data_IF_632451331557
#
_entry.id   IF_632451331557
#
_cell.length_a   1.000
_cell.length_b   1.000
_cell.length_c   1.000
_cell.angle_alpha   90.00
_cell.angle_beta   90.00
_cell.angle_gamma   90.00
#
_symmetry.space_group_name_H-M   'P 1'
#
loop_
_entity.id
_entity.type
_entity.pdbx_description
1 polymer ?
#
# COMPACT_ATOMS: atom_id res chain seq x y z
N UNK A 1 1.21 -5.31 -16.57
CA UNK A 1 0.80 -5.94 -17.13
C UNK A 1 -0.85 -6.64 -16.27
N UNK A 2 -0.45 -7.15 -15.14
CA UNK A 2 -1.35 -7.53 -14.22
C UNK A 2 -1.95 -6.32 -13.45
N UNK A 3 -1.08 -5.59 -12.79
CA UNK A 3 -1.48 -4.07 -11.81
C UNK A 3 -2.26 -3.22 -12.72
N UNK A 4 -2.01 -3.51 -14.37
CA UNK A 4 -2.34 -2.07 -14.97
C UNK A 4 -3.98 -2.58 -15.08
N UNK A 5 -4.02 -3.99 -15.30
CA UNK A 5 -5.66 -4.54 -15.95
C UNK A 5 -6.64 -4.31 -14.59
N UNK A 6 -5.93 -4.29 -13.73
CA UNK A 6 -6.38 -4.10 -11.83
C UNK A 6 -6.61 -2.62 -11.63
N UNK A 7 -5.87 -1.92 -12.35
CA UNK A 7 -5.88 -0.45 -12.25
C UNK A 7 -7.03 0.56 -12.75
N UNK A 8 -7.50 -0.68 -13.94
CA UNK A 8 -7.97 0.52 -15.52
C UNK A 8 -9.62 0.94 -15.11
N UNK A 9 -10.23 0.14 -13.74
CA UNK A 9 -11.31 1.16 -13.31
C UNK A 9 -11.27 2.23 -12.71
N UNK A 10 -9.94 2.58 -12.34
CA UNK A 10 -9.67 4.25 -11.90
C UNK A 10 -9.76 5.15 -12.69
N UNK A 11 -9.18 4.54 -13.76
CA UNK A 11 -8.70 5.55 -15.25
C UNK A 11 -10.34 5.93 -15.76
N UNK A 12 -11.15 5.17 -15.69
CA UNK A 12 -12.36 4.94 -16.71
C UNK A 12 -13.43 6.09 -15.27
N UNK A 13 -13.42 5.60 -14.26
CA UNK A 13 -14.57 6.11 -13.26
C UNK A 13 -14.11 7.27 -13.07
N UNK A 14 -12.63 8.17 -13.11
CA UNK A 14 -12.14 9.45 -12.52
C UNK A 14 -13.21 10.34 -13.08
N UNK A 15 -14.02 11.58 -12.51
CA UNK A 15 -14.63 12.25 -12.69
C UNK A 15 -14.61 13.90 -12.48
N UNK A 16 -14.60 14.97 -12.94
CA UNK A 16 -14.70 16.40 -12.65
C UNK A 16 -15.48 16.74 -12.15
N UNK A 17 -15.31 16.98 -10.54
CA UNK A 17 -16.07 17.50 -9.59
C UNK A 17 -15.72 18.81 -9.10
N UNK A 18 -16.84 19.63 -9.41
CA UNK A 18 -16.81 21.11 -8.65
C UNK A 18 -16.58 20.96 -7.20
N UNK A 19 -15.73 21.86 -6.28
CA UNK A 19 -15.22 21.53 -5.26
C UNK A 19 -16.40 22.64 -4.56
N UNK A 20 -16.34 21.49 -2.99
CA UNK A 20 -18.02 22.73 -2.37
C UNK A 20 -17.55 24.17 -2.27
N UNK A 21 -16.85 24.78 -2.42
CA UNK A 21 -16.45 26.24 -2.40
C UNK A 21 -17.32 27.30 -4.08
N UNK A 22 -17.13 25.69 -5.32
CA UNK A 22 -17.85 26.50 -6.80
C UNK A 22 -16.73 26.63 -7.28
N UNK A 23 -15.62 26.94 -6.97
CA UNK A 23 -14.04 27.92 -7.84
C UNK A 23 -13.80 26.95 -8.72
N UNK A 24 -12.98 25.99 -7.86
CA UNK A 24 -12.22 24.94 -8.00
C UNK A 24 -12.03 23.84 -8.96
N UNK A 25 -12.25 23.35 -9.69
CA UNK A 25 -12.38 21.50 -10.80
C UNK A 25 -11.22 20.86 -10.06
N UNK A 26 -11.65 19.69 -8.89
CA UNK A 26 -11.15 18.86 -8.58
C UNK A 26 -11.64 17.11 -9.00
N UNK A 27 -10.19 16.50 -10.07
CA UNK A 27 -10.25 15.13 -10.61
C UNK A 27 -10.40 14.93 -8.94
N UNK A 28 -11.57 14.45 -9.03
CA UNK A 28 -12.23 12.95 -7.41
C UNK A 28 -12.93 12.12 -8.29
N UNK A 29 -12.98 11.20 -7.74
CA UNK A 29 -14.07 10.09 -7.88
C UNK A 29 -15.73 10.34 -7.34
N UNK A 30 -16.17 9.55 -8.08
CA UNK A 30 -17.62 10.00 -7.92
C UNK A 30 -17.93 9.64 -6.75
N UNK A 31 -18.85 10.56 -5.85
CA UNK A 31 -19.71 10.69 -5.18
C UNK A 31 -20.70 9.29 -4.91
N UNK A 32 -20.65 8.57 -3.80
CA UNK A 32 -21.72 7.28 -3.64
C UNK A 32 -21.15 6.16 -3.53
N UNK A 33 -21.78 4.86 -4.13
CA UNK A 33 -21.54 3.61 -3.92
C UNK A 33 -20.17 3.13 -4.48
N UNK A 34 -19.58 4.10 -5.35
CA UNK A 34 -18.57 3.99 -5.90
C UNK A 34 -17.34 4.41 -5.05
N UNK A 35 -17.38 4.88 -4.06
CA UNK A 35 -16.40 5.59 -3.93
C UNK A 35 -15.83 4.66 -2.16
N UNK A 36 -17.31 3.87 -1.95
CA UNK A 36 -17.12 2.95 -1.03
C UNK A 36 -16.57 1.97 -1.35
N UNK A 37 -16.84 1.56 -2.58
CA UNK A 37 -16.05 0.27 -3.35
C UNK A 37 -15.13 0.39 -3.63
N UNK A 38 -14.24 1.56 -4.31
CA UNK A 38 -13.11 2.17 -4.19
C UNK A 38 -12.32 2.00 -3.02
N UNK A 39 -12.95 2.47 -2.45
CA UNK A 39 -12.03 2.20 -0.44
C UNK A 39 -11.46 0.83 -0.19
N UNK A 40 -13.31 0.09 0.10
CA UNK A 40 -12.45 -1.57 -0.02
C UNK A 40 -11.85 -2.02 -0.63
N UNK A 41 -11.54 -1.61 -2.19
CA UNK A 41 -10.76 -2.43 -3.52
C UNK A 41 -9.42 -1.72 -2.64
N UNK A 42 -9.08 -0.53 -2.39
CA UNK A 42 -7.57 -0.21 -1.81
C UNK A 42 -6.90 -0.92 -0.69
N UNK A 43 -8.56 -1.16 -0.03
CA UNK A 43 -7.83 -1.85 1.15
C UNK A 43 -7.10 -3.26 0.49
N UNK A 44 -8.09 -4.18 0.15
CA UNK A 44 -7.68 -5.14 -0.66
C UNK A 44 -6.53 -5.14 -1.18
N UNK A 45 -6.42 -4.56 -2.27
CA UNK A 45 -5.05 -4.81 -3.21
C UNK A 45 -3.94 -3.75 -2.72
N UNK A 46 -4.30 -2.69 -2.09
CA UNK A 46 -2.79 -2.11 -2.12
C UNK A 46 -2.46 -2.62 -0.36
N UNK A 47 -3.32 -2.13 0.71
CA UNK A 47 -3.25 -2.91 2.08
C UNK A 47 -2.55 -4.20 2.46
N UNK A 48 -3.43 -5.68 1.53
CA UNK A 48 -3.31 -6.77 1.79
C UNK A 48 -2.70 -7.24 0.93
N UNK A 49 -2.93 -7.23 -0.23
CA UNK A 49 -2.63 -8.06 -1.41
C UNK A 49 -0.99 -8.04 -1.79
N UNK A 50 -0.71 -6.49 -1.90
CA UNK A 50 0.77 -6.48 -2.52
C UNK A 50 1.48 -7.33 -1.41
N UNK A 51 1.47 -6.58 0.40
CA UNK A 51 2.49 -7.16 1.21
C UNK A 51 2.59 -8.56 1.26
N UNK A 52 1.20 -8.98 1.22
CA UNK A 52 0.91 -10.50 1.33
C UNK A 52 1.64 -11.46 0.36
N UNK A 53 1.29 -10.83 -1.11
CA UNK A 53 2.48 -11.45 -2.27
C UNK A 53 3.85 -11.14 -2.20
N UNK A 54 4.24 -10.09 -1.92
CA UNK A 54 5.74 -9.71 -1.39
C UNK A 54 5.98 -10.47 -0.93
N UNK A 55 5.43 -11.22 0.86
CA UNK A 55 6.14 -12.05 1.91
C UNK A 55 6.48 -13.09 0.79
N UNK A 56 5.15 -14.04 0.34
CA UNK A 56 5.27 -15.25 -0.17
C UNK A 56 6.06 -15.46 -1.35
N UNK A 57 6.57 -14.48 -2.09
CA UNK A 57 7.25 -13.85 -2.89
C UNK A 57 8.72 -14.29 -2.46
N UNK A 58 9.28 -13.76 -1.31
CA UNK A 58 10.27 -13.71 -0.72
C UNK A 58 10.58 -14.80 0.09
N UNK A 59 9.61 -15.39 0.87
CA UNK A 59 9.83 -16.77 1.35
C UNK A 59 9.73 -18.10 0.04
N UNK A 60 9.38 -17.87 -0.97
CA UNK A 60 9.09 -18.99 -1.74
C UNK A 60 10.98 -18.74 -2.55
N UNK A 61 11.75 -17.32 -2.37
CA UNK A 61 12.51 -16.83 -2.89
C UNK A 61 14.05 -17.55 -1.85
N UNK A 62 13.52 -17.26 -0.67
CA UNK A 62 14.26 -17.86 0.37
C UNK A 62 14.22 -19.40 0.12
N UNK A 63 13.02 -20.57 0.26
CA UNK A 63 13.44 -21.79 0.16
C UNK A 63 14.08 -22.05 -1.42
N UNK A 64 14.00 -21.73 -2.22
CA UNK A 64 15.09 -21.99 -3.45
C UNK A 64 16.25 -21.57 -3.16
N UNK A 65 16.68 -20.66 -3.01
CA UNK A 65 18.26 -20.01 -2.45
C UNK A 65 18.71 -20.99 -1.83
N UNK A 66 17.92 -21.16 -0.93
CA UNK A 66 18.42 -22.45 0.57
C UNK A 66 18.07 -24.21 -0.25
N UNK A 67 17.54 -24.24 -1.42
CA UNK A 67 17.60 -25.78 -1.69
C UNK A 67 18.31 -25.53 -2.82
N UNK A 68 18.88 -24.60 -3.64
CA UNK A 68 20.22 -24.22 -4.44
C UNK A 68 21.45 -24.41 -3.52
N UNK A 69 21.73 -23.91 -2.96
CA UNK A 69 22.94 -23.52 -1.84
C UNK A 69 23.12 -25.27 -0.83
N UNK A 70 22.01 -25.89 -0.68
CA UNK A 70 22.37 -27.39 0.01
C UNK A 70 22.72 -28.18 -1.24
N UNK A 71 22.57 -28.01 -2.69
CA UNK A 71 23.10 -28.93 -3.79
C UNK A 71 24.25 -28.41 -4.58
N UNK A 72 24.67 -27.15 -3.53
CA UNK A 72 26.07 -26.43 -4.25
C UNK A 72 27.16 -26.58 -3.06
N UNK A 73 27.26 -26.89 -2.07
CA UNK A 73 27.66 -27.03 -0.70
C UNK A 73 28.68 -27.98 -0.90
N UNK A 74 29.04 -28.79 -1.67
CA UNK A 74 30.14 -29.78 -1.77
C UNK A 74 31.39 -29.20 -2.40
N UNK A 75 31.31 -28.23 -3.00
CA UNK A 75 32.84 -27.27 -3.80
C UNK A 75 33.17 -25.78 -3.79
N UNK A 76 32.73 -25.02 -2.62
CA UNK A 76 33.05 -24.41 -2.92
C UNK A 76 32.76 -23.38 -1.24
N UNK A 77 33.35 -23.71 -0.31
CA UNK A 77 32.79 -23.27 0.96
C UNK A 77 32.92 -21.63 1.09
N UNK A 78 34.05 -21.17 1.04
CA UNK A 78 34.44 -19.75 1.46
C UNK A 78 33.69 -18.48 0.88
N UNK A 79 33.69 -18.87 -0.80
CA UNK A 79 33.25 -17.81 -1.55
C UNK A 79 31.51 -17.39 -1.08
N UNK A 80 30.84 -18.79 -1.04
CA UNK A 80 29.49 -19.01 -0.80
C UNK A 80 29.10 -18.41 0.99
N UNK A 81 29.88 -18.39 1.91
CA UNK A 81 29.51 -17.59 2.89
C UNK A 81 29.64 -16.01 3.30
N UNK A 82 30.63 -15.61 1.81
CA UNK A 82 30.41 -14.13 2.15
C UNK A 82 29.30 -13.52 0.94
N UNK A 83 28.86 -14.48 0.33
CA UNK A 83 27.39 -14.26 -0.83
C UNK A 83 25.92 -14.44 0.30
N UNK A 84 26.46 -15.78 0.98
CA UNK A 84 24.84 -15.89 1.96
C UNK A 84 25.08 -14.63 3.01
N UNK A 85 26.24 -13.99 3.31
CA UNK A 85 26.40 -13.14 4.52
C UNK A 85 25.64 -11.69 3.53
N UNK A 86 25.65 -11.18 2.18
CA UNK A 86 25.09 -10.31 1.89
C UNK A 86 23.55 -10.19 1.24
N UNK A 87 23.25 -12.08 0.80
CA UNK A 87 22.04 -11.80 0.58
C UNK A 87 20.95 -11.91 2.35
N UNK A 88 21.88 -12.07 2.80
CA UNK A 88 20.60 -12.11 4.36
C UNK A 88 20.39 -10.13 4.52
N UNK A 89 21.53 -9.61 4.38
CA UNK A 89 21.45 -8.04 4.74
C UNK A 89 20.02 -7.91 3.62
N UNK A 90 20.28 -8.18 2.07
CA UNK A 90 19.15 -8.02 1.03
C UNK A 90 18.22 -8.31 1.51
N UNK A 91 17.79 -9.36 2.36
CA UNK A 91 16.48 -9.99 2.52
C UNK A 91 16.29 -9.23 3.90
N UNK A 92 17.05 -8.95 5.13
CA UNK A 92 16.61 -8.06 6.20
C UNK A 92 15.81 -6.86 5.77
N UNK A 93 16.82 -5.99 4.65
CA UNK A 93 16.41 -4.61 3.92
C UNK A 93 15.13 -5.05 3.39
N UNK A 94 14.86 -5.74 2.51
CA UNK A 94 13.39 -6.27 2.18
C UNK A 94 12.18 -5.93 3.19
N UNK A 95 12.64 -7.01 4.55
CA UNK A 95 12.00 -7.51 5.29
C UNK A 95 11.79 -6.25 6.09
N UNK A 96 12.36 -5.22 6.48
CA UNK A 96 12.35 -3.93 7.43
C UNK A 96 11.84 -3.32 6.31
N UNK A 97 11.48 -2.79 5.29
CA UNK A 97 11.20 -2.45 3.93
C UNK A 97 9.18 -2.37 4.17
N UNK A 98 9.09 -3.53 4.09
CA UNK A 98 7.95 -4.41 3.99
C UNK A 98 7.21 -3.66 5.50
N UNK A 99 7.55 -3.91 6.55
CA UNK A 99 7.21 -4.13 7.71
C UNK A 99 6.85 -2.19 7.77
N UNK A 100 7.80 -1.36 7.19
CA UNK A 100 7.69 0.31 7.54
C UNK A 100 6.68 0.72 6.89
N UNK A 101 6.69 0.01 4.84
CA UNK A 101 5.59 -0.18 4.68
C UNK A 101 3.96 -0.16 4.81
N UNK A 102 3.73 -1.25 5.35
CA UNK A 102 2.50 -1.85 6.32
C UNK A 102 2.10 -0.83 7.12
N UNK A 103 3.22 -0.16 8.41
CA UNK A 103 3.03 0.35 9.59
C UNK A 103 2.39 2.22 8.65
N UNK A 104 3.66 2.39 7.39
CA UNK A 104 3.06 4.10 6.89
C UNK A 104 1.85 3.76 5.96
N UNK A 105 1.45 2.59 5.31
CA UNK A 105 0.23 2.31 4.94
C UNK A 105 -1.13 2.18 5.69
N UNK A 106 -0.99 1.72 6.20
CA UNK A 106 -2.29 1.36 7.23
C UNK A 106 -3.11 1.99 7.21
N UNK A 107 -3.03 3.46 8.43
CA UNK A 107 -3.47 4.31 8.85
C UNK A 107 -4.19 5.01 7.87
N UNK A 108 -3.78 5.10 6.66
CA UNK A 108 -4.33 5.89 5.69
C UNK A 108 -5.91 5.23 5.44
N UNK A 109 -5.42 3.73 4.83
CA UNK A 109 -6.34 2.79 4.79
C UNK A 109 -7.26 2.56 5.58
N UNK A 110 -7.47 2.92 7.09
CA UNK A 110 -8.23 2.79 8.05
C UNK A 110 -9.01 4.36 7.95
N UNK A 111 -8.37 5.31 7.90
CA UNK A 111 -8.99 6.67 7.76
C UNK A 111 -9.91 6.27 6.36
N UNK A 112 -9.42 6.14 4.99
CA UNK A 112 -10.56 5.71 4.18
C UNK A 112 -11.58 4.82 4.28
N UNK A 113 -11.62 3.42 4.83
CA UNK A 113 -12.72 2.98 5.58
C UNK A 113 -13.38 3.90 6.25
N UNK A 114 -13.15 4.81 7.46
CA UNK A 114 -13.98 5.32 8.55
C UNK A 114 -14.80 6.33 7.80
N UNK A 115 -14.35 7.02 6.57
CA UNK A 115 -14.66 8.48 6.09
C UNK A 115 -15.78 7.82 4.82
N UNK A 116 -15.36 6.53 4.52
CA UNK A 116 -16.55 5.82 3.38
C UNK A 116 -17.84 5.46 4.68
N UNK A 117 -17.55 4.92 5.37
CA UNK A 117 -18.69 4.48 6.46
C UNK A 117 -19.45 5.74 7.14
N UNK A 118 -18.82 6.76 7.35
CA UNK A 118 -19.17 7.82 7.80
C UNK A 118 -19.89 8.91 6.64
N UNK A 119 -19.37 9.10 6.07
CA UNK A 119 -20.38 9.79 5.22
C UNK A 119 -21.36 10.06 4.84
N UNK A 120 -22.63 9.55 5.35
CA UNK A 120 -23.95 10.00 5.50
C UNK A 120 -24.50 10.28 6.64
N UNK A 121 -23.52 10.14 8.02
CA UNK A 121 -23.88 10.69 9.03
C UNK A 121 -23.62 12.22 8.93
N UNK A 122 -24.35 12.96 9.66
CA UNK A 122 -24.34 14.44 10.22
C UNK A 122 -23.12 14.65 11.32
N UNK A 123 -22.27 15.46 10.40
CA UNK A 123 -21.02 15.65 11.33
C UNK A 123 -20.69 16.96 11.75
N UNK A 124 -20.86 16.98 13.02
CA UNK A 124 -20.64 18.48 13.41
C UNK A 124 -19.21 19.57 13.15
N UNK A 125 -18.88 20.85 13.13
CA UNK A 125 -18.33 21.31 12.19
C UNK A 125 -16.29 21.29 12.47
N UNK A 126 -16.41 21.05 14.17
CA UNK A 126 -15.42 20.21 15.47
C UNK A 126 -15.23 19.05 14.18
N UNK A 127 -15.76 18.07 14.43
CA UNK A 127 -15.71 16.76 13.63
C UNK A 127 -14.82 16.94 12.26
N UNK A 128 -15.05 17.62 11.68
CA UNK A 128 -14.80 17.83 10.14
C UNK A 128 -13.74 18.55 10.21
N UNK A 129 -13.11 19.39 10.92
CA UNK A 129 -12.03 20.14 10.92
C UNK A 129 -10.58 18.97 10.86
N UNK A 130 -10.90 18.00 12.52
CA UNK A 130 -10.27 17.05 12.81
C UNK A 130 -9.97 15.97 11.75
N UNK A 131 -10.93 15.67 11.29
CA UNK A 131 -10.97 14.23 10.07
C UNK A 131 -10.12 15.25 9.32
N UNK A 132 -10.06 16.35 8.51
CA UNK A 132 -9.15 17.12 7.88
C UNK A 132 -7.63 17.34 8.18
N UNK A 133 -7.88 17.57 9.47
CA UNK A 133 -6.34 17.41 9.96
C UNK A 133 -5.18 16.05 9.72
N UNK A 134 -6.40 14.91 10.76
CA UNK A 134 -5.97 13.68 10.67
C UNK A 134 -5.44 13.43 9.08
N UNK A 135 -6.61 13.69 8.07
CA UNK A 135 -6.26 13.15 6.80
C UNK A 135 -4.77 13.97 6.15
N UNK A 136 -4.88 15.15 6.02
CA UNK A 136 -3.28 15.85 6.15
C UNK A 136 -2.52 15.00 6.74
N UNK A 137 -2.45 14.95 7.65
CA UNK A 137 -1.31 14.04 8.01
C UNK A 137 -0.78 12.61 7.85
N UNK A 138 -2.12 12.04 7.54
CA UNK A 138 -2.22 10.50 7.07
C UNK A 138 -1.48 10.82 5.11
N UNK A 139 -1.73 11.62 4.77
CA UNK A 139 -0.85 12.17 3.39
C UNK A 139 0.01 12.09 3.22
N UNK A 140 0.67 13.25 4.12
CA UNK A 140 1.79 13.74 4.03
C UNK A 140 2.77 12.32 4.95
N UNK A 141 2.00 11.26 5.23
CA UNK A 141 3.31 9.92 5.82
C UNK A 141 3.29 9.02 4.82
N UNK A 142 2.08 9.08 3.95
CA UNK A 142 1.95 8.28 2.48
C UNK A 142 3.28 9.01 1.82
N UNK A 143 3.40 10.05 1.44
CA UNK A 143 3.83 10.74 0.48
C UNK A 143 5.77 10.05 1.23
N UNK A 144 5.78 10.33 2.49
CA UNK A 144 7.14 9.98 2.93
C UNK A 144 7.13 8.67 2.39
N UNK A 145 6.70 7.54 2.71
CA UNK A 145 6.76 6.16 1.77
C UNK A 145 6.63 5.71 0.91
N UNK A 146 6.55 6.93 0.13
CA UNK A 146 6.18 6.64 -1.29
C UNK A 146 7.89 7.04 -2.03
N UNK A 147 8.50 8.02 -1.18
CA UNK A 147 9.60 8.81 -1.01
C UNK A 147 10.61 7.85 -0.81
#
# INVERSE_FOLDING_TARGET
LFWMIVCIHNIINYDIQISSNGTNRICTNPSGTYSIFLSFYSILINGLSMPLLMTIFGLLTVRNLKRYYNQIHNSITIILERRKKQEWLILRMILIQLIVNVILSLPITIYLCYSGLTQYIIKSSFRIFMENYIYNMLTILQYINAA
#
